data_IF_673706888378
#
_entry.id   IF_673706888378
#
_cell.length_a   1.000
_cell.length_b   1.000
_cell.length_c   1.000
_cell.angle_alpha   90.00
_cell.angle_beta   90.00
_cell.angle_gamma   90.00
#
_symmetry.space_group_name_H-M   'P 1'
#
loop_
_entity.id
_entity.type
_entity.pdbx_description
1 polymer ?
#
# COMPACT_ATOMS: atom_id res chain seq x y z
N UNK A 1 2.26 -31.02 19.66
CA UNK A 1 1.47 -29.53 18.78
C UNK A 1 0.50 -29.81 17.63
N UNK A 2 -0.23 -30.91 17.36
CA UNK A 2 -1.41 -31.20 16.76
C UNK A 2 -2.56 -30.94 16.90
N UNK A 3 -2.86 -30.80 18.14
CA UNK A 3 -4.55 -30.58 18.92
C UNK A 3 -4.13 -28.95 18.51
N UNK A 4 -3.92 -28.60 18.86
CA UNK A 4 -4.03 -26.53 18.80
C UNK A 4 -4.60 -26.39 17.76
N UNK A 5 -3.96 -26.56 16.04
CA UNK A 5 -3.99 -26.30 15.04
C UNK A 5 -5.75 -26.98 14.65
N UNK A 6 -5.82 -28.12 15.24
CA UNK A 6 -7.14 -28.62 14.41
C UNK A 6 -7.90 -27.71 15.76
N UNK A 7 -8.19 -27.46 17.18
CA UNK A 7 -9.02 -26.75 17.27
C UNK A 7 -9.06 -25.49 16.68
N UNK A 8 -8.43 -24.64 16.07
CA UNK A 8 -8.35 -23.91 15.58
C UNK A 8 -9.29 -23.54 13.79
N UNK A 9 -9.01 -25.12 13.21
CA UNK A 9 -9.56 -25.36 12.55
C UNK A 9 -11.19 -25.57 12.40
N UNK A 10 -11.44 -26.13 13.92
CA UNK A 10 -13.08 -26.29 13.70
C UNK A 10 -13.77 -25.01 14.36
N UNK A 11 -12.55 -24.40 15.06
CA UNK A 11 -13.73 -22.94 15.26
C UNK A 11 -13.96 -22.13 14.26
N UNK A 12 -12.65 -22.33 12.91
CA UNK A 12 -12.90 -21.42 11.88
C UNK A 12 -13.90 -22.02 11.13
N UNK A 13 -14.14 -23.44 11.36
CA UNK A 13 -15.22 -24.09 10.38
C UNK A 13 -17.03 -24.25 10.93
N UNK A 14 -16.67 -23.90 12.39
CA UNK A 14 -18.09 -24.02 13.10
C UNK A 14 -18.20 -22.28 13.14
N UNK A 15 -17.51 -20.73 12.99
CA UNK A 15 -17.75 -19.91 12.59
C UNK A 15 -18.25 -19.72 11.46
N UNK A 16 -18.88 -20.70 10.87
CA UNK A 16 -19.35 -20.38 9.04
C UNK A 16 -18.48 -19.35 8.36
N UNK A 17 -18.87 -19.68 6.85
CA UNK A 17 -18.20 -19.07 5.78
C UNK A 17 -18.32 -17.18 5.83
N UNK A 18 -17.99 -16.27 6.48
CA UNK A 18 -18.14 -15.26 7.03
C UNK A 18 -18.57 -14.83 5.44
N UNK A 19 -19.97 -14.81 5.29
CA UNK A 19 -20.62 -14.06 4.31
C UNK A 19 -20.99 -12.80 4.22
N UNK A 20 -20.29 -11.73 4.11
CA UNK A 20 -20.43 -10.25 4.33
C UNK A 20 -21.54 -10.42 3.42
N UNK A 21 -22.56 -10.13 4.73
CA UNK A 21 -24.11 -9.52 4.20
C UNK A 21 -23.73 -7.98 4.06
N UNK A 22 -23.72 -8.45 2.52
CA UNK A 22 -23.47 -6.91 2.16
C UNK A 22 -24.89 -6.45 2.94
N UNK A 23 -24.75 -5.04 4.19
CA UNK A 23 -25.49 -4.02 4.12
C UNK A 23 -26.26 -3.75 3.23
N UNK A 24 -26.89 -2.78 3.46
CA UNK A 24 -27.43 -1.18 2.53
C UNK A 24 -26.22 -0.42 2.74
N UNK A 25 -25.86 -0.13 1.83
CA UNK A 25 -25.12 1.59 1.60
C UNK A 25 -26.24 2.86 1.86
N UNK A 26 -25.73 4.08 2.28
CA UNK A 26 -26.28 5.03 1.63
C UNK A 26 -25.55 5.54 0.54
N UNK A 27 -26.70 6.28 -0.18
CA UNK A 27 -26.49 7.11 -1.06
C UNK A 27 -26.04 8.61 -0.80
N UNK A 28 -25.68 9.79 -1.84
CA UNK A 28 -25.03 10.77 -1.46
C UNK A 28 -25.98 12.16 -0.50
N UNK A 29 -27.54 11.06 -0.42
CA UNK A 29 -29.06 11.83 -0.39
C UNK A 29 -29.49 11.50 1.28
N UNK A 30 -28.62 10.09 1.95
CA UNK A 30 -28.62 9.74 2.52
C UNK A 30 -30.10 8.23 2.76
N UNK A 31 -29.83 8.30 0.93
CA UNK A 31 -31.00 6.84 1.42
C UNK A 31 -30.66 5.51 1.32
N UNK A 32 -30.95 4.17 1.61
CA UNK A 32 -30.12 3.00 1.49
C UNK A 32 -30.33 2.08 0.55
N UNK A 33 -29.03 2.17 0.06
CA UNK A 33 -29.12 1.54 -1.13
C UNK A 33 -29.72 -0.06 -0.86
N UNK A 34 -30.01 -1.24 -1.61
CA UNK A 34 -29.79 -2.44 -1.52
C UNK A 34 -29.53 -3.32 -2.74
N UNK A 35 -29.83 -2.69 -3.78
CA UNK A 35 -29.50 -3.33 -4.98
C UNK A 35 -27.99 -3.30 -5.25
N UNK A 36 -27.25 -4.58 -5.39
CA UNK A 36 -25.80 -5.01 -5.73
C UNK A 36 -24.98 -3.76 -6.78
N UNK A 37 -26.15 -3.17 -7.97
CA UNK A 37 -25.69 -2.78 -8.83
C UNK A 37 -25.39 -1.41 -8.38
N UNK A 38 -26.23 -0.79 -7.84
CA UNK A 38 -26.51 0.55 -7.13
C UNK A 38 -24.97 0.52 -6.40
N UNK A 39 -25.29 -0.27 -5.10
CA UNK A 39 -23.88 -0.67 -4.29
C UNK A 39 -22.69 -0.37 -5.33
N UNK A 40 -22.43 -1.08 -6.24
CA UNK A 40 -20.82 -1.29 -7.06
C UNK A 40 -20.76 0.14 -7.44
N UNK A 41 -21.76 0.67 -7.77
CA UNK A 41 -21.82 2.33 -8.18
C UNK A 41 -21.63 3.25 -7.48
N UNK A 42 -22.67 3.04 -6.28
CA UNK A 42 -21.97 4.25 -5.22
C UNK A 42 -20.50 4.24 -4.52
N UNK A 43 -19.77 2.56 -4.50
CA UNK A 43 -18.61 2.56 -4.05
C UNK A 43 -17.37 3.20 -5.30
N UNK A 44 -18.07 3.26 -6.69
CA UNK A 44 -17.12 3.91 -7.55
C UNK A 44 -17.17 5.30 -7.73
N UNK A 45 -18.41 5.52 -7.36
CA UNK A 45 -18.24 7.50 -7.04
C UNK A 45 -17.33 7.90 -5.91
N UNK A 46 -17.93 7.16 -4.86
CA UNK A 46 -16.78 7.87 -3.86
C UNK A 46 -15.23 7.25 -3.53
N UNK A 47 -14.67 6.34 -4.38
CA UNK A 47 -13.42 5.98 -4.59
C UNK A 47 -12.54 7.18 -5.90
N UNK A 48 -13.30 7.22 -6.71
CA UNK A 48 -13.30 8.54 -7.68
C UNK A 48 -13.39 10.13 -6.90
N UNK A 49 -14.07 10.19 -5.87
CA UNK A 49 -14.00 11.24 -5.34
C UNK A 49 -12.65 11.49 -3.99
N UNK A 50 -12.24 10.10 -3.94
CA UNK A 50 -11.53 9.43 -2.61
C UNK A 50 -10.07 10.49 -4.19
N UNK A 51 -9.74 9.87 -4.87
CA UNK A 51 -8.74 10.12 -5.49
C UNK A 51 -8.26 11.05 -6.71
N UNK A 52 -9.86 11.55 -7.01
CA UNK A 52 -9.73 12.89 -8.24
C UNK A 52 -9.39 14.08 -7.64
N UNK A 53 -9.00 14.28 -6.61
CA UNK A 53 -8.15 15.68 -6.26
C UNK A 53 -6.30 15.72 -6.67
N UNK A 54 -6.16 15.05 -7.47
CA UNK A 54 -4.66 15.63 -7.96
C UNK A 54 -4.55 15.40 -9.22
N UNK A 55 -5.47 15.61 -10.15
CA UNK A 55 -5.44 15.63 -11.55
C UNK A 55 -5.68 17.08 -12.43
N UNK A 56 -5.37 17.88 -11.72
CA UNK A 56 -5.28 19.09 -11.98
C UNK A 56 -4.38 20.18 -12.35
N UNK A 57 -3.12 19.39 -11.94
CA UNK A 57 -1.45 19.89 -12.48
C UNK A 57 -0.72 19.01 -13.03
N UNK A 58 -1.06 19.07 -14.66
CA UNK A 58 -0.13 18.08 -15.44
C UNK A 58 1.12 19.65 -15.51
N UNK A 59 2.07 19.13 -14.69
CA UNK A 59 3.08 19.49 -14.99
C UNK A 59 3.62 18.81 -16.02
N UNK A 60 3.92 19.28 -17.16
CA UNK A 60 4.78 18.80 -18.37
C UNK A 60 5.87 18.84 -18.16
N UNK A 61 6.58 18.32 -17.41
CA UNK A 61 8.21 18.49 -17.34
C UNK A 61 8.24 17.02 -17.89
N UNK A 62 9.02 17.32 -19.70
CA UNK A 62 10.24 16.44 -19.85
C UNK A 62 11.12 16.65 -19.44
N UNK A 63 11.42 15.82 -17.66
CA UNK A 63 12.50 15.29 -17.50
C UNK A 63 13.46 14.63 -17.94
N UNK A 64 14.62 14.84 -18.69
CA UNK A 64 15.58 14.32 -19.40
C UNK A 64 15.84 13.10 -18.53
N UNK A 65 15.89 11.91 -18.85
CA UNK A 65 16.48 11.03 -17.84
C UNK A 65 17.94 11.02 -17.97
N UNK A 66 18.82 11.66 -16.90
CA UNK A 66 20.24 11.68 -16.88
C UNK A 66 20.65 10.96 -16.22
N UNK A 67 20.19 10.89 -15.06
CA UNK A 67 20.39 9.52 -14.08
C UNK A 67 19.84 8.30 -14.10
N UNK A 68 20.40 6.86 -14.65
CA UNK A 68 19.88 5.77 -15.20
C UNK A 68 20.75 5.15 -13.79
N UNK A 69 19.38 4.40 -13.42
CA UNK A 69 19.83 3.82 -12.32
C UNK A 69 20.21 2.29 -12.77
N UNK A 70 21.12 1.00 -11.78
CA UNK A 70 21.21 0.16 -12.19
C UNK A 70 20.17 -1.29 -13.07
N UNK A 71 20.31 -1.78 -14.07
CA UNK A 71 18.94 -2.74 -14.68
C UNK A 71 18.99 -3.41 -12.91
N UNK A 72 17.68 -3.58 -13.12
CA UNK A 72 16.81 -5.22 -12.62
C UNK A 72 17.67 -6.89 -12.79
N UNK A 73 18.28 -7.05 -11.53
CA UNK A 73 19.04 -7.68 -11.14
C UNK A 73 17.81 -8.99 -11.21
N UNK A 74 18.19 -10.52 -11.91
CA UNK A 74 17.17 -12.19 -11.46
C UNK A 74 17.33 -11.98 -10.44
N UNK A 75 18.21 -11.93 -9.22
CA UNK A 75 18.62 -12.06 -7.95
C UNK A 75 17.57 -11.14 -6.79
N UNK A 76 17.46 -9.95 -7.41
CA UNK A 76 16.42 -9.08 -6.71
C UNK A 76 15.01 -9.17 -7.25
N UNK A 77 14.71 -10.22 -8.42
CA UNK A 77 13.23 -10.50 -8.10
C UNK A 77 12.98 -11.74 -7.82
N UNK A 78 13.91 -12.73 -7.35
CA UNK A 78 13.60 -13.37 -6.95
C UNK A 78 13.69 -13.55 -4.86
N UNK A 79 14.51 -12.64 -4.75
CA UNK A 79 14.16 -12.04 -3.43
C UNK A 79 13.03 -11.17 -3.41
N UNK A 80 12.55 -10.74 -3.82
CA UNK A 80 11.44 -9.98 -3.77
C UNK A 80 10.12 -10.90 -4.15
N UNK A 81 10.18 -11.89 -5.20
CA UNK A 81 9.59 -13.09 -4.78
C UNK A 81 9.30 -13.88 -3.70
N UNK A 82 10.05 -14.44 -3.04
CA UNK A 82 10.37 -15.47 -1.71
C UNK A 82 10.22 -14.63 -0.84
N UNK A 83 10.05 -12.71 -1.12
CA UNK A 83 9.55 -12.22 0.55
C UNK A 83 7.93 -11.78 0.61
N UNK A 84 7.22 -12.35 -1.09
CA UNK A 84 5.80 -12.16 -0.56
C UNK A 84 5.64 -13.46 0.05
N UNK A 85 4.40 -13.45 1.09
CA UNK A 85 3.85 -14.12 1.49
C UNK A 85 2.47 -14.94 1.15
N UNK A 86 2.91 -15.93 1.31
CA UNK A 86 1.83 -17.40 0.90
C UNK A 86 0.26 -16.74 1.58
N UNK A 87 -0.85 -17.31 0.84
CA UNK A 87 -1.84 -17.89 1.65
C UNK A 87 -2.68 -16.02 1.49
N UNK A 88 -2.44 -15.12 0.49
CA UNK A 88 -2.78 -13.71 0.34
C UNK A 88 -3.44 -14.09 -1.05
N UNK A 89 -4.47 -13.20 -0.92
CA UNK A 89 -5.88 -12.97 -2.02
C UNK A 89 -4.57 -12.63 -3.28
N UNK A 90 -5.04 -13.10 -4.23
CA UNK A 90 -4.81 -13.35 -5.73
C UNK A 90 -5.29 -11.72 -6.35
N UNK A 91 -4.24 -10.73 -7.17
CA UNK A 91 -5.08 -8.91 -8.09
C UNK A 91 -6.27 -9.83 -8.48
N UNK A 92 -6.82 -8.74 -9.58
CA UNK A 92 -7.50 -9.19 -10.68
C UNK A 92 -7.43 -9.91 -11.85
N UNK A 93 -6.01 -10.17 -11.47
CA UNK A 93 -5.62 -11.20 -12.48
C UNK A 93 -5.43 -12.96 -12.02
N UNK A 94 -6.25 -12.53 -10.64
CA UNK A 94 -6.59 -13.91 -10.34
C UNK A 94 -5.44 -15.27 -10.20
N UNK A 95 -4.07 -15.16 -10.24
CA UNK A 95 -3.03 -15.15 -10.03
C UNK A 95 -2.50 -15.80 -8.59
N UNK A 96 -2.25 -16.36 -8.12
CA UNK A 96 -1.85 -17.29 -6.44
C UNK A 96 -0.25 -16.98 -6.44
N UNK A 97 0.48 -16.53 -5.63
CA UNK A 97 1.81 -16.46 -5.48
C UNK A 97 1.70 -17.81 -5.46
N UNK A 98 1.59 -18.72 -4.71
CA UNK A 98 1.80 -19.98 -4.92
C UNK A 98 2.21 -20.55 -6.44
N UNK A 99 1.33 -20.24 -7.22
CA UNK A 99 2.00 -20.02 -8.80
C UNK A 99 3.43 -20.07 -9.08
N UNK A 100 3.82 -18.90 -8.75
CA UNK A 100 5.02 -18.59 -8.87
C UNK A 100 5.93 -19.54 -8.42
N UNK A 101 5.54 -20.18 -7.29
CA UNK A 101 6.44 -21.05 -6.18
C UNK A 101 6.96 -22.84 -6.85
N UNK A 102 5.57 -22.68 -7.89
CA UNK A 102 5.37 -23.89 -7.95
C UNK A 102 6.56 -23.69 -9.79
N UNK A 103 6.47 -22.67 -9.96
CA UNK A 103 7.36 -22.40 -11.21
C UNK A 103 8.38 -22.12 -11.11
N UNK A 104 9.18 -21.64 -10.12
CA UNK A 104 10.52 -21.71 -9.21
C UNK A 104 11.24 -20.93 -10.38
N UNK A 105 12.20 -21.05 -10.70
CA UNK A 105 13.26 -20.33 -11.64
C UNK A 105 12.95 -19.52 -13.00
N UNK A 106 11.78 -20.79 -13.70
CA UNK A 106 11.05 -20.26 -14.57
C UNK A 106 10.29 -19.01 -14.50
N UNK A 107 9.47 -18.71 -13.82
CA UNK A 107 8.90 -17.92 -12.64
C UNK A 107 9.42 -16.45 -12.56
N UNK A 108 10.83 -16.53 -11.94
CA UNK A 108 11.89 -15.91 -11.53
C UNK A 108 12.48 -15.21 -13.42
N UNK A 109 12.57 -16.16 -14.23
CA UNK A 109 13.03 -15.79 -15.36
C UNK A 109 12.09 -14.70 -16.42
N UNK A 110 10.67 -15.49 -16.64
CA UNK A 110 9.32 -14.57 -16.73
C UNK A 110 9.41 -12.96 -16.06
N UNK A 111 8.92 -13.41 -14.82
CA UNK A 111 9.44 -11.58 -13.98
C UNK A 111 10.12 -11.04 -14.33
N UNK A 112 11.44 -11.69 -14.16
CA UNK A 112 12.77 -10.59 -14.81
C UNK A 112 12.78 -9.93 -16.33
N UNK A 113 12.46 -10.54 -17.07
CA UNK A 113 12.00 -10.40 -18.34
C UNK A 113 11.47 -8.78 -18.40
N UNK A 114 9.94 -9.01 -18.20
CA UNK A 114 9.22 -7.95 -18.03
C UNK A 114 9.27 -7.00 -16.70
N UNK A 115 10.29 -6.77 -15.21
CA UNK A 115 10.48 -6.32 -15.19
C UNK A 115 11.24 -5.46 -15.73
N UNK A 116 12.65 -6.15 -16.38
CA UNK A 116 13.39 -5.35 -17.39
C UNK A 116 12.60 -4.65 -18.48
N UNK A 117 11.81 -5.13 -18.67
CA UNK A 117 10.96 -3.63 -20.37
C UNK A 117 10.10 -2.87 -19.52
N UNK A 118 9.68 -3.41 -18.40
CA UNK A 118 9.32 -2.21 -17.53
C UNK A 118 10.17 -1.28 -17.28
N UNK A 119 11.34 -1.40 -16.46
CA UNK A 119 12.44 -0.70 -16.29
C UNK A 119 13.21 0.17 -17.60
N UNK A 120 13.03 -0.46 -18.36
CA UNK A 120 13.45 0.44 -20.14
C UNK A 120 12.76 1.40 -20.32
N UNK A 121 11.09 0.84 -20.75
CA UNK A 121 10.42 1.21 -21.27
C UNK A 121 9.65 2.85 -20.39
N UNK A 122 10.10 1.89 -18.90
CA UNK A 122 8.84 3.43 -18.19
C UNK A 122 7.60 3.07 -18.66
N UNK A 123 7.42 2.27 -19.40
CA UNK A 123 5.85 1.98 -19.27
C UNK A 123 5.12 0.33 -18.34
N UNK A 124 4.29 0.32 -17.34
CA UNK A 124 3.40 -0.23 -17.00
C UNK A 124 2.72 -1.53 -17.48
N UNK A 125 2.26 -2.76 -17.22
CA UNK A 125 1.36 -3.41 -17.56
C UNK A 125 0.42 -3.21 -17.44
N UNK A 126 -0.97 -2.47 -18.33
CA UNK A 126 -2.36 -2.69 -17.79
C UNK A 126 -2.93 -2.97 -16.51
N UNK A 127 -2.60 -4.24 -16.38
CA UNK A 127 -3.14 -4.90 -15.24
C UNK A 127 -2.07 -5.18 -14.17
N UNK A 128 -0.90 -4.53 -14.25
CA UNK A 128 -0.58 -3.86 -13.18
C UNK A 128 -0.16 -2.75 -12.40
N UNK A 129 -1.21 -1.46 -13.26
CA UNK A 129 -2.09 -0.13 -12.75
C UNK A 129 -3.13 -0.63 -11.87
N UNK A 130 -4.37 -1.81 -12.31
CA UNK A 130 -5.34 -1.60 -12.00
C UNK A 130 -5.57 -2.58 -9.97
N UNK A 131 -6.12 -1.91 -9.38
CA UNK A 131 -5.98 -2.34 -8.23
C UNK A 131 -7.84 -2.84 -7.78
N UNK A 132 -8.25 -3.87 -6.90
CA UNK A 132 -9.57 -4.18 -6.73
C UNK A 132 -9.72 -3.96 -5.44
N UNK A 133 -10.17 -2.90 -5.21
CA UNK A 133 -11.07 -2.32 -3.47
C UNK A 133 -12.04 -3.02 -3.02
N UNK A 134 -11.11 -3.66 -1.66
CA UNK A 134 -12.39 -4.46 -0.86
C UNK A 134 -12.57 -3.43 0.26
N UNK A 135 -13.55 -3.35 0.55
CA UNK A 135 -14.16 -2.13 1.59
C UNK A 135 -14.44 -3.36 3.30
N UNK A 136 -13.74 -2.94 3.78
CA UNK A 136 -13.61 -3.06 5.82
C UNK A 136 -14.26 -2.33 6.57
N UNK A 137 -15.71 -2.43 6.91
CA UNK A 137 -15.94 -1.86 7.97
C UNK A 137 -15.17 -1.33 9.34
N UNK A 138 -15.25 0.06 9.16
CA UNK A 138 -14.81 0.27 10.75
C UNK A 138 -15.97 0.25 11.62
N UNK A 139 -15.42 0.46 13.37
CA UNK A 139 -16.02 0.49 13.93
C UNK A 139 -16.99 1.18 13.72
N UNK A 140 -18.49 1.19 13.89
CA UNK A 140 -19.49 2.37 13.54
C UNK A 140 -20.89 2.06 12.96
N UNK A 141 -20.98 2.90 12.39
CA UNK A 141 -22.06 3.22 11.14
C UNK A 141 -21.63 2.15 10.03
N UNK A 142 -22.15 0.74 9.75
CA UNK A 142 -21.62 0.28 8.03
C UNK A 142 -22.21 0.61 7.32
N UNK A 143 -23.10 1.72 7.19
CA UNK A 143 -23.97 2.35 5.72
C UNK A 143 -23.05 3.24 5.15
N UNK A 144 -22.37 4.02 5.96
CA UNK A 144 -21.58 5.02 5.57
C UNK A 144 -19.65 5.02 4.77
N UNK A 145 -19.64 4.88 3.57
CA UNK A 145 -18.86 4.42 2.55
C UNK A 145 -17.70 4.99 3.01
N UNK A 146 -17.70 6.20 4.13
CA UNK A 146 -16.05 6.89 4.73
C UNK A 146 -16.03 5.61 5.81
N UNK A 147 -17.04 5.34 6.43
CA UNK A 147 -17.05 4.35 7.76
C UNK A 147 -16.01 2.82 7.05
N UNK A 148 -15.58 3.08 5.72
CA UNK A 148 -14.65 1.73 5.31
C UNK A 148 -13.29 1.98 5.29
N UNK A 149 -12.42 1.24 5.48
CA UNK A 149 -11.05 1.15 5.22
C UNK A 149 -10.92 0.45 3.68
N UNK A 150 -10.28 0.64 2.78
CA UNK A 150 -10.06 0.02 1.81
C UNK A 150 -8.82 -0.63 1.36
N UNK A 151 -8.97 -1.85 1.12
CA UNK A 151 -7.59 -2.29 0.95
C UNK A 151 -7.14 -2.10 -0.65
N UNK A 152 -6.09 -2.19 -1.26
CA UNK A 152 -6.53 -2.55 -2.92
C UNK A 152 -5.45 -3.85 -2.86
N UNK A 153 -6.02 -4.13 -3.20
CA UNK A 153 -5.24 -5.67 -3.76
C UNK A 153 -5.03 -5.56 -5.28
N UNK A 154 -3.42 -6.26 -5.72
CA UNK A 154 -2.95 -5.99 -6.84
C UNK A 154 -2.51 -7.00 -7.09
N UNK A 155 -1.88 -7.53 -8.33
CA UNK A 155 -1.39 -8.75 -8.65
C UNK A 155 -0.33 -8.65 -8.60
N UNK A 156 0.41 -10.28 -7.62
CA UNK A 156 1.73 -10.55 -7.01
C UNK A 156 2.44 -10.52 -8.45
N UNK A 157 2.45 -10.22 -9.75
CA UNK A 157 3.59 -10.01 -10.25
C UNK A 157 4.10 -8.39 -10.10
N UNK A 158 3.05 -7.73 -9.97
CA UNK A 158 3.00 -6.07 -9.72
C UNK A 158 3.76 -6.05 -8.56
N UNK A 159 3.71 -6.79 -7.37
CA UNK A 159 4.35 -6.83 -6.20
C UNK A 159 5.56 -7.03 -6.07
N UNK A 160 5.69 -7.86 -6.81
CA UNK A 160 7.77 -7.96 -7.14
C UNK A 160 8.01 -7.06 -7.58
N UNK A 161 8.00 -6.40 -8.81
CA UNK A 161 8.07 -4.84 -8.97
C UNK A 161 8.27 -3.91 -8.01
N UNK A 162 6.95 -3.85 -7.59
CA UNK A 162 6.81 -2.50 -6.32
C UNK A 162 7.87 -3.14 -4.89
N UNK A 163 8.38 -4.29 -5.09
CA UNK A 163 9.22 -4.49 -3.86
C UNK A 163 10.57 -3.91 -4.11
N UNK A 164 10.97 -4.28 -5.56
CA UNK A 164 11.96 -3.83 -5.81
C UNK A 164 12.58 -2.51 -5.78
N UNK A 165 11.56 -1.58 -6.20
CA UNK A 165 11.44 -0.57 -6.21
C UNK A 165 11.47 0.14 -4.48
N UNK A 166 10.97 -0.63 -3.71
CA UNK A 166 10.68 -0.41 -2.43
C UNK A 166 12.03 -0.43 -2.19
N UNK A 167 12.74 -0.99 -1.98
CA UNK A 167 14.02 -1.50 -1.36
C UNK A 167 15.03 -0.50 -2.24
N UNK A 168 15.08 -0.30 -3.63
CA UNK A 168 15.82 0.76 -3.87
C UNK A 168 15.86 2.23 -3.31
N UNK A 169 14.74 2.69 -3.57
CA UNK A 169 13.69 4.30 -2.44
C UNK A 169 14.32 3.63 -1.18
N UNK A 170 14.49 3.12 -0.20
CA UNK A 170 14.86 2.51 1.16
C UNK A 170 16.05 3.22 1.34
N UNK A 171 17.28 3.21 0.36
CA UNK A 171 18.40 3.72 0.63
C UNK A 171 18.44 5.31 0.79
N UNK A 172 17.87 6.00 0.04
CA UNK A 172 17.22 7.16 -0.14
C UNK A 172 16.35 7.84 1.44
N UNK A 173 15.34 6.90 1.73
CA UNK A 173 14.18 7.71 2.32
C UNK A 173 15.37 7.36 4.05
N UNK A 174 15.95 5.93 4.06
CA UNK A 174 16.68 6.08 5.31
C UNK A 174 17.55 7.20 6.12
N UNK A 175 18.26 7.92 4.35
CA UNK A 175 18.98 8.98 4.48
C UNK A 175 18.22 10.40 5.34
N UNK A 176 17.37 10.49 4.44
CA UNK A 176 16.83 11.58 4.83
C UNK A 176 15.62 11.93 5.78
N UNK A 177 15.43 10.64 6.46
CA UNK A 177 13.85 10.30 7.82
C UNK A 177 14.60 10.92 8.77
N UNK A 178 13.98 11.83 9.56
CA UNK A 178 14.51 12.33 10.60
C UNK A 178 14.41 10.74 12.02
N UNK A 179 15.22 10.88 12.48
CA UNK A 179 15.33 10.05 14.03
C UNK A 179 14.51 10.08 14.65
N UNK A 180 13.33 10.70 14.58
CA UNK A 180 12.21 11.11 15.51
C UNK A 180 10.93 10.62 14.82
N UNK A 181 11.09 10.24 13.42
CA UNK A 181 9.84 9.65 12.86
C UNK A 181 10.14 7.71 13.20
N UNK A 182 9.35 7.56 13.98
CA UNK A 182 9.11 5.87 13.77
C UNK A 182 8.11 4.95 13.38
N UNK A 183 7.07 5.96 13.03
CA UNK A 183 6.42 5.21 11.63
C UNK A 183 7.34 4.19 10.36
N UNK A 184 6.46 3.56 9.62
CA UNK A 184 7.34 2.96 8.41
C UNK A 184 8.97 3.02 8.59
N UNK A 185 9.50 2.86 9.17
CA UNK A 185 10.66 2.64 9.67
C UNK A 185 11.06 1.31 9.83
N UNK A 186 12.24 0.05 9.49
CA UNK A 186 12.88 -1.11 9.61
C UNK A 186 13.07 -0.57 10.89
N UNK A 187 13.12 -1.65 11.99
CA UNK A 187 13.67 -1.68 13.17
C UNK A 187 13.15 -0.17 14.17
N UNK A 188 11.80 0.09 13.59
CA UNK A 188 11.32 0.91 15.01
C UNK A 188 10.04 0.14 15.32
N UNK A 189 9.14 0.14 16.09
CA UNK A 189 7.93 -0.10 16.27
C UNK A 189 7.04 0.77 17.25
N UNK A 190 5.79 0.52 17.70
CA UNK A 190 5.28 0.88 18.45
C UNK A 190 5.42 1.12 20.16
N UNK A 191 6.24 -0.14 20.51
CA UNK A 191 6.59 0.03 21.62
C UNK A 191 7.85 0.71 22.36
N UNK A 192 8.86 0.73 20.92
CA UNK A 192 9.68 2.12 21.57
C UNK A 192 8.77 3.27 21.16
N UNK A 193 8.30 3.90 20.30
CA UNK A 193 7.50 5.21 20.63
C UNK A 193 6.89 5.49 22.07
N UNK A 194 6.02 4.14 22.47
CA UNK A 194 5.92 3.88 23.83
C UNK A 194 6.65 4.77 24.88
N UNK A 195 7.81 3.70 24.81
CA UNK A 195 8.89 3.70 26.06
C UNK A 195 9.27 5.52 25.78
N UNK A 196 9.97 6.09 24.42
CA UNK A 196 9.77 7.13 24.88
C UNK A 196 9.35 8.19 24.94
N UNK A 197 7.83 8.20 25.11
CA UNK A 197 6.42 8.86 25.48
C UNK A 197 6.58 8.82 27.18
N UNK A 198 6.84 7.50 27.83
CA UNK A 198 6.93 7.33 29.27
C UNK A 198 8.33 7.53 29.34
N UNK A 199 9.42 7.77 28.66
CA UNK A 199 10.70 8.53 29.37
C UNK A 199 10.26 9.98 29.66
N UNK A 200 9.81 10.47 28.44
CA UNK A 200 9.49 11.74 28.48
C UNK A 200 8.86 12.27 29.96
N UNK A 201 7.40 12.01 30.33
CA UNK A 201 6.87 11.84 31.42
C UNK A 201 7.54 11.84 32.57
N UNK A 202 8.29 10.62 32.61
CA UNK A 202 9.37 10.60 33.91
C UNK A 202 10.50 11.57 34.08
N UNK A 203 11.13 12.45 32.91
CA UNK A 203 11.91 13.68 33.26
C UNK A 203 10.92 14.34 33.46
N UNK A 204 10.08 14.43 32.89
CA UNK A 204 9.19 15.92 33.35
C UNK A 204 9.00 15.82 34.60
N UNK A 205 8.35 14.75 35.23
CA UNK A 205 8.30 14.75 36.41
C UNK A 205 9.46 14.54 37.69
N UNK A 206 10.44 14.02 37.02
CA UNK A 206 11.81 14.48 37.76
C UNK A 206 12.34 15.78 37.85
N UNK A 207 12.08 16.43 37.02
CA UNK A 207 12.53 17.82 36.91
C UNK A 207 11.22 18.89 37.33
N UNK A 208 9.99 18.30 38.11
CA UNK A 208 8.61 18.96 37.94
C UNK A 208 8.26 20.07 36.93
N UNK A 209 8.71 19.61 35.43
CA UNK A 209 7.78 20.54 34.45
C UNK A 209 6.52 19.95 34.22
N UNK A 210 5.70 20.94 33.40
CA UNK A 210 4.41 20.08 32.88
C UNK A 210 4.59 20.11 31.47
N UNK A 211 4.51 18.99 30.92
CA UNK A 211 4.20 18.77 29.39
C UNK A 211 2.74 18.89 29.19
N UNK A 212 2.57 19.00 28.24
CA UNK A 212 1.45 19.22 27.26
C UNK A 212 1.61 17.84 26.37
N UNK A 213 0.81 17.40 25.76
CA UNK A 213 0.83 16.14 24.56
C UNK A 213 -1.01 16.40 23.73
N UNK A 214 -0.59 16.65 22.14
CA UNK A 214 -1.34 16.79 21.48
C UNK A 214 -1.04 15.76 20.04
N UNK A 215 -2.25 14.51 20.25
CA UNK A 215 -2.18 13.62 19.42
C UNK A 215 -3.50 14.06 18.03
N UNK A 216 -2.30 13.73 17.31
CA UNK A 216 -3.54 14.46 16.04
C UNK A 216 -3.30 12.90 15.22
N UNK A 217 -4.78 12.23 14.68
CA UNK A 217 -4.84 11.25 13.94
C UNK A 217 -5.78 11.66 12.77
N UNK A 218 -5.04 11.34 11.43
CA UNK A 218 -5.44 11.12 10.00
C UNK A 218 -6.44 10.51 9.45
N UNK A 219 -7.50 10.63 9.11
CA UNK A 219 -8.82 9.87 8.95
C UNK A 219 -8.88 8.71 7.36
N UNK A 220 -7.67 9.38 6.59
CA UNK A 220 -7.17 8.89 5.37
C UNK A 220 -6.05 9.12 4.73
N UNK A 221 -5.22 9.11 5.42
CA UNK A 221 -3.33 9.48 5.29
C UNK A 221 -3.02 9.16 3.76
N UNK A 222 -3.43 8.11 3.63
CA UNK A 222 -2.99 7.74 2.35
C UNK A 222 -3.46 8.23 0.89
N UNK A 223 -4.78 7.76 1.28
CA UNK A 223 -5.79 8.26 -0.18
C UNK A 223 -5.88 9.81 -0.39
N UNK A 224 -5.41 10.39 0.92
CA UNK A 224 -5.06 11.87 0.46
C UNK A 224 -3.97 12.69 0.19
N UNK A 225 -2.70 11.76 -0.01
CA UNK A 225 -1.43 12.28 -0.80
C UNK A 225 -1.30 13.27 -1.95
N UNK A 226 -0.62 14.38 -2.04
CA UNK A 226 -0.78 15.49 -3.37
C UNK A 226 0.49 14.31 -4.14
N UNK A 227 0.05 14.04 -4.93
CA UNK A 227 1.43 13.58 -5.81
C UNK A 227 2.26 14.82 -6.25
N UNK A 228 1.68 15.75 -6.76
CA UNK A 228 2.51 16.89 -7.15
C UNK A 228 3.61 16.84 -6.02
N UNK A 229 3.15 17.16 -4.70
CA UNK A 229 3.99 17.58 -3.78
C UNK A 229 5.06 16.62 -3.45
N UNK A 230 4.59 15.17 -3.62
CA UNK A 230 5.06 13.93 -3.44
C UNK A 230 6.05 13.87 -4.47
N UNK A 231 5.93 14.33 -5.81
CA UNK A 231 7.25 14.12 -6.82
C UNK A 231 8.25 15.47 -6.43
N UNK A 232 8.07 16.39 -6.04
CA UNK A 232 8.72 17.92 -5.56
C UNK A 232 9.30 17.15 -4.22
N UNK A 233 9.19 16.43 -3.70
CA UNK A 233 9.73 15.73 -2.22
C UNK A 233 10.83 15.00 -2.87
N UNK A 234 10.14 13.98 -3.40
CA UNK A 234 11.69 12.98 -3.47
C UNK A 234 12.57 13.34 -4.57
N UNK A 235 12.03 14.63 -5.48
CA UNK A 235 13.01 15.53 -6.14
C UNK A 235 14.11 15.92 -5.40
N UNK A 236 13.65 16.36 -4.24
CA UNK A 236 14.81 17.10 -3.23
C UNK A 236 15.28 16.28 -2.18
N UNK A 237 14.61 14.72 -1.97
CA UNK A 237 15.73 13.79 -1.45
C UNK A 237 16.69 13.21 -2.38
N UNK A 238 16.77 13.51 -3.69
CA UNK A 238 17.72 13.43 -4.61
C UNK A 238 17.34 11.95 -5.14
N UNK A 239 16.38 11.51 -5.22
CA UNK A 239 16.28 10.30 -5.90
C UNK A 239 15.99 10.83 -7.23
N UNK A 240 16.82 9.28 -8.14
CA UNK A 240 16.43 9.51 -9.63
C UNK A 240 15.54 10.09 -10.34
N UNK A 241 15.75 10.60 -11.37
CA UNK A 241 14.24 10.73 -12.34
C UNK A 241 13.94 9.39 -12.77
N UNK A 242 15.17 8.92 -12.67
CA UNK A 242 14.37 7.33 -13.87
C UNK A 242 13.54 6.48 -12.81
N UNK A 243 13.61 6.25 -11.24
CA UNK A 243 12.88 5.67 -10.60
C UNK A 243 11.48 6.96 -10.04
N UNK A 244 11.62 8.20 -10.00
CA UNK A 244 10.57 9.15 -10.07
C UNK A 244 9.48 8.69 -11.44
N UNK A 245 10.32 8.89 -12.04
CA UNK A 245 9.03 9.17 -13.24
C UNK A 245 8.49 7.29 -13.59
N UNK A 246 9.24 5.99 -13.03
CA UNK A 246 8.55 4.64 -12.93
C UNK A 246 7.17 5.09 -12.23
N UNK A 247 7.41 5.73 -10.96
CA UNK A 247 6.56 5.56 -9.85
C UNK A 247 5.49 6.56 -10.04
N UNK A 248 5.48 7.63 -10.79
CA UNK A 248 4.72 8.93 -12.04
C UNK A 248 3.94 7.95 -12.87
N UNK A 249 4.66 6.92 -13.65
CA UNK A 249 3.89 6.51 -14.65
C UNK A 249 2.90 4.86 -13.58
N UNK A 250 3.36 4.61 -12.96
CA UNK A 250 2.21 3.77 -11.99
C UNK A 250 0.94 4.69 -11.42
N UNK A 251 1.01 5.90 -11.25
CA UNK A 251 0.10 6.35 -10.65
C UNK A 251 -0.96 7.31 -12.28
N UNK A 252 -0.32 7.50 -13.11
CA UNK A 252 -0.87 8.02 -14.31
C UNK A 252 -1.70 6.78 -15.29
N UNK A 253 -2.81 6.05 -14.30
CA UNK A 253 -3.65 5.45 -15.23
C UNK A 253 -5.05 5.37 -14.94
#
# INVERSE_FOLDING_TARGET
MGKTRDLFKKIRDTKGTFHAKMGSIKDRNGMDLTETEDIKKRWQEYTEELYKKDLHDRDNHDDVITNLEPYILECEVKWALESITTNKASGGDGIPVELFRILKDDAVKGLHSICQQVWKTQQWPQDWKKSVFIPIPKKGNAKECSNYRTIAVISHASKVMLKILQARLQQYTNRELPDVQGGFRKGRGTRDQIANILWIIKKAREFQKNIYFCFMDYANTFDCVDHNKLWKILKRMEISNHLTCLLRNLHEG
#
